data_IF_961096698060
#
_entry.id   IF_961096698060
#
_cell.length_a   1.000
_cell.length_b   1.000
_cell.length_c   1.000
_cell.angle_alpha   90.00
_cell.angle_beta   90.00
_cell.angle_gamma   90.00
#
_symmetry.space_group_name_H-M   'P 1'
#
loop_
_entity.id
_entity.type
_entity.pdbx_description
1 polymer ?
#
# COMPACT_ATOMS: atom_id res chain seq x y z
N UNK A 1 20.01 -10.56 -12.16
CA UNK A 1 20.22 -9.73 -10.56
C UNK A 1 18.59 -9.01 -11.25
N UNK A 2 17.57 -9.71 -10.14
CA UNK A 2 16.25 -9.02 -10.03
C UNK A 2 15.76 -7.42 -9.46
N UNK A 3 15.08 -6.67 -10.39
CA UNK A 3 15.01 -5.68 -10.52
C UNK A 3 14.94 -4.97 -9.32
N UNK A 4 15.53 -3.92 -8.69
CA UNK A 4 14.64 -3.21 -7.29
C UNK A 4 13.40 -2.76 -7.66
N UNK A 5 12.64 -3.06 -6.71
CA UNK A 5 11.62 -2.63 -6.94
C UNK A 5 10.83 -2.06 -5.49
N UNK A 6 10.07 -0.86 -5.64
CA UNK A 6 8.73 -0.71 -4.74
C UNK A 6 7.32 -1.58 -4.64
N UNK A 7 6.77 -1.78 -3.54
CA UNK A 7 5.42 -2.65 -3.47
C UNK A 7 4.55 -1.88 -2.54
N UNK A 8 3.52 -0.79 -3.28
CA UNK A 8 2.74 0.00 -2.03
C UNK A 8 1.53 -1.27 -1.94
N UNK A 9 1.46 -1.53 -0.68
CA UNK A 9 0.24 -1.96 -0.20
C UNK A 9 -0.94 -0.97 0.18
N UNK A 10 -1.97 -1.13 -0.57
CA UNK A 10 -3.23 0.02 -0.17
C UNK A 10 -4.16 -0.76 0.37
N UNK A 11 -5.01 -0.24 0.86
CA UNK A 11 -6.51 -0.84 2.04
C UNK A 11 -6.78 -0.17 3.08
N UNK A 12 -7.94 -0.60 3.11
CA UNK A 12 -8.97 0.40 4.34
C UNK A 12 -8.18 -0.45 5.74
N UNK A 13 -8.41 0.57 6.76
CA UNK A 13 -7.69 0.18 8.16
C UNK A 13 -7.90 -0.94 8.53
N UNK A 14 -7.44 -1.95 9.36
CA UNK A 14 -7.72 -3.19 9.18
C UNK A 14 -7.37 -4.61 8.45
N UNK A 15 -7.01 -3.77 6.87
CA UNK A 15 -6.69 -4.86 6.20
C UNK A 15 -5.87 -5.93 6.13
N UNK A 16 -4.56 -5.25 7.20
CA UNK A 16 -3.54 -6.09 7.62
C UNK A 16 -2.35 -5.73 6.79
N UNK A 17 -2.23 -4.32 6.33
CA UNK A 17 -1.05 -3.91 5.98
C UNK A 17 0.13 -3.79 5.84
N UNK A 18 0.10 -3.75 7.66
CA UNK A 18 1.44 -3.58 8.36
C UNK A 18 1.84 -4.73 8.27
N UNK A 19 1.07 -5.90 9.33
CA UNK A 19 1.07 -7.05 9.73
C UNK A 19 1.69 -7.86 8.57
N UNK A 20 0.66 -8.00 7.55
CA UNK A 20 1.70 -8.97 6.05
C UNK A 20 2.31 -8.31 5.68
N UNK A 21 2.24 -6.64 4.99
CA UNK A 21 3.49 -5.99 4.56
C UNK A 21 4.83 -6.89 5.27
N UNK A 22 5.36 -6.18 7.01
CA UNK A 22 6.10 -6.80 7.73
C UNK A 22 6.34 -8.55 7.08
N UNK A 23 5.52 -9.64 7.71
CA UNK A 23 5.95 -10.96 7.01
C UNK A 23 6.16 -10.92 5.78
N UNK A 24 5.54 -10.25 4.90
CA UNK A 24 6.08 -10.47 3.44
C UNK A 24 7.25 -10.14 2.93
N UNK A 25 7.78 -8.87 3.78
CA UNK A 25 9.45 -8.42 3.35
C UNK A 25 10.41 -9.77 3.90
N UNK A 26 9.98 -9.70 5.13
CA UNK A 26 11.03 -10.44 6.05
C UNK A 26 11.37 -11.68 4.87
N UNK A 27 9.91 -12.54 4.53
CA UNK A 27 10.33 -13.47 3.73
C UNK A 27 10.91 -13.79 2.25
N UNK A 28 11.10 -12.37 2.12
CA UNK A 28 11.50 -11.86 1.07
C UNK A 28 13.01 -11.39 0.98
N UNK A 29 13.64 -11.19 1.96
CA UNK A 29 14.34 -10.44 2.71
C UNK A 29 14.48 -8.66 2.19
N UNK A 30 13.73 -8.67 1.90
CA UNK A 30 13.40 -6.88 1.65
C UNK A 30 13.23 -6.14 3.11
N UNK A 31 12.70 -5.32 2.66
CA UNK A 31 12.46 -3.95 4.26
C UNK A 31 10.64 -3.38 3.55
N UNK A 32 10.28 -3.34 4.97
CA UNK A 32 8.72 -2.80 5.26
C UNK A 32 9.02 -1.20 5.98
N UNK A 33 8.15 -0.57 5.40
CA UNK A 33 7.97 0.73 5.86
C UNK A 33 6.39 0.94 5.91
N UNK A 34 5.87 1.44 7.33
CA UNK A 34 4.90 1.68 7.68
C UNK A 34 4.80 3.22 7.13
N UNK A 35 3.64 3.79 6.62
CA UNK A 35 3.67 5.13 6.06
C UNK A 35 3.00 6.12 7.24
N UNK A 36 2.47 5.05 7.66
CA UNK A 36 1.72 5.89 8.99
C UNK A 36 2.66 6.32 10.42
N UNK A 37 4.03 6.25 10.20
CA UNK A 37 5.40 6.46 11.30
C UNK A 37 5.53 7.73 10.39
N UNK A 38 5.29 8.41 9.72
CA UNK A 38 5.93 9.45 8.54
C UNK A 38 4.58 10.53 8.72
N UNK A 39 3.21 9.92 9.33
CA UNK A 39 2.29 11.04 9.51
C UNK A 39 2.72 12.04 10.57
N UNK A 40 1.84 13.46 10.20
CA UNK A 40 1.69 13.87 11.19
C UNK A 40 0.56 14.57 11.59
N UNK A 41 0.03 13.68 13.15
CA UNK A 41 -1.06 13.13 13.80
C UNK A 41 -1.30 14.55 14.66
N UNK A 42 -0.80 16.13 14.54
CA UNK A 42 -1.19 16.95 15.00
C UNK A 42 -1.80 17.91 14.12
N UNK A 43 -1.51 17.91 12.71
CA UNK A 43 -2.42 18.64 11.99
C UNK A 43 -3.19 17.46 11.02
N UNK A 44 -4.42 18.57 10.21
CA UNK A 44 -5.08 17.40 9.00
C UNK A 44 -4.17 17.54 8.20
N UNK A 45 -4.65 16.15 8.00
CA UNK A 45 -3.79 14.82 7.39
C UNK A 45 -3.18 15.66 5.38
N UNK A 46 -4.70 16.54 5.07
CA UNK A 46 -3.64 17.15 4.00
C UNK A 46 -2.78 18.00 4.22
N UNK A 47 -2.18 18.63 4.85
CA UNK A 47 -1.05 19.96 5.31
C UNK A 47 -0.39 18.74 5.46
N UNK A 48 0.25 17.49 6.28
CA UNK A 48 1.12 17.06 5.84
C UNK A 48 1.17 15.92 4.72
N UNK A 49 0.41 15.91 3.66
CA UNK A 49 0.53 14.98 2.93
C UNK A 49 1.84 14.89 2.19
N UNK A 50 2.30 16.29 1.92
CA UNK A 50 3.28 16.09 0.85
C UNK A 50 4.98 15.71 1.59
N UNK A 51 4.98 16.11 2.87
CA UNK A 51 5.84 15.98 3.57
C UNK A 51 6.06 14.31 4.26
N UNK A 52 4.71 13.81 4.82
CA UNK A 52 4.85 12.01 4.43
C UNK A 52 5.03 11.48 3.47
N UNK A 53 4.73 11.65 2.29
CA UNK A 53 5.25 10.95 0.62
C UNK A 53 6.26 11.13 0.72
N UNK A 54 6.87 12.43 1.12
CA UNK A 54 8.05 12.71 0.12
C UNK A 54 9.70 11.55 1.05
N UNK A 55 8.66 11.70 2.65
CA UNK A 55 9.88 10.85 3.57
C UNK A 55 10.00 9.23 3.16
N UNK A 56 8.33 9.12 3.15
CA UNK A 56 8.36 7.61 2.39
C UNK A 56 9.17 6.99 1.17
N UNK A 57 8.90 8.14 -0.07
CA UNK A 57 10.24 7.88 -0.74
C UNK A 57 11.51 7.56 -0.61
N UNK A 58 11.82 9.01 -0.08
CA UNK A 58 12.96 9.12 0.36
C UNK A 58 14.07 7.74 1.13
N UNK A 59 12.87 7.41 2.28
CA UNK A 59 13.40 6.37 2.96
C UNK A 59 13.36 4.72 2.03
N UNK A 60 12.53 4.72 1.14
CA UNK A 60 12.06 3.52 0.17
C UNK A 60 13.28 3.49 -0.73
N UNK A 61 14.23 4.72 -1.50
CA UNK A 61 15.19 4.91 -1.94
C UNK A 61 16.31 4.84 -1.70
N UNK A 62 16.29 5.15 -0.10
CA UNK A 62 17.46 4.99 0.29
C UNK A 62 17.43 3.41 1.41
N UNK A 63 16.78 2.52 1.34
CA UNK A 63 16.65 0.95 1.85
C UNK A 63 17.20 0.37 0.33
N UNK A 64 16.79 0.75 -1.48
CA UNK A 64 16.90 0.04 -2.11
C UNK A 64 18.42 0.74 -2.45
N UNK A 65 19.29 1.27 -2.11
CA UNK A 65 21.00 2.01 -2.18
C UNK A 65 21.80 1.14 -1.16
N UNK A 66 20.58 0.42 0.20
CA UNK A 66 21.61 -0.53 0.96
C UNK A 66 21.34 -1.82 0.27
N UNK A 67 20.81 -2.21 -0.81
CA UNK A 67 21.15 -2.90 -1.29
C UNK A 67 19.84 -4.75 -0.91
N UNK A 68 18.63 -3.75 -0.40
CA UNK A 68 17.59 -3.92 -0.28
C UNK A 68 16.63 -4.96 -1.38
N UNK A 69 16.31 -6.05 -1.72
CA UNK A 69 15.85 -6.57 -3.21
C UNK A 69 14.86 -5.95 -3.23
N UNK A 70 13.91 -5.59 -2.21
CA UNK A 70 12.32 -5.20 -2.51
C UNK A 70 12.16 -4.27 -1.37
N UNK A 71 11.30 -3.13 -1.45
CA UNK A 71 11.00 -2.54 -0.07
C UNK A 71 9.34 -2.86 -0.23
N UNK A 72 8.52 -3.00 0.89
CA UNK A 72 7.14 -3.00 0.68
C UNK A 72 6.79 -1.93 2.04
N UNK A 73 5.75 -0.85 1.02
CA UNK A 73 5.32 0.42 1.62
C UNK A 73 3.41 0.21 2.31
N UNK A 74 3.41 -0.07 3.58
CA UNK A 74 1.81 -0.01 4.01
C UNK A 74 1.53 1.72 3.72
N UNK A 75 0.57 1.86 3.38
CA UNK A 75 0.00 3.31 3.41
C UNK A 75 -1.56 3.66 2.64
N UNK A 76 -2.69 3.97 3.14
CA UNK A 76 -3.78 4.00 2.84
C UNK A 76 -3.20 5.32 1.43
N UNK A 77 -3.66 4.78 0.05
CA UNK A 77 -3.15 5.58 -1.08
C UNK A 77 -4.92 5.87 -1.30
N UNK A 78 -4.64 7.51 -1.70
CA UNK A 78 -5.66 7.91 -2.32
C UNK A 78 -4.87 8.54 -3.77
N UNK A 79 -5.96 9.04 -5.15
CA UNK A 79 -4.81 8.91 -6.38
C UNK A 79 -4.24 9.69 -6.21
N UNK A 80 -4.17 10.97 -5.15
CA UNK A 80 -3.06 12.21 -5.29
C UNK A 80 -1.73 11.88 -4.90
N UNK A 81 -1.58 10.57 -3.96
CA UNK A 81 -0.98 10.14 -3.16
C UNK A 81 0.23 9.10 -3.91
N UNK A 82 -0.59 7.76 -4.46
CA UNK A 82 -0.58 7.43 -5.38
C UNK A 82 0.41 8.11 -6.78
N UNK A 83 -0.30 9.06 -7.21
CA UNK A 83 0.95 9.24 -8.43
C UNK A 83 2.04 10.38 -7.78
N UNK A 84 2.11 10.61 -7.03
CA UNK A 84 2.94 12.02 -6.41
C UNK A 84 3.96 10.34 -6.00
N UNK A 85 4.09 9.65 -5.57
CA UNK A 85 4.62 8.57 -5.11
C UNK A 85 5.18 7.77 -6.51
N UNK A 86 4.40 7.38 -7.10
CA UNK A 86 5.22 6.97 -8.07
C UNK A 86 5.54 7.51 -8.91
N UNK A 87 5.44 8.58 -9.53
CA UNK A 87 6.01 9.77 -9.93
C UNK A 87 7.26 9.64 -9.43
N UNK A 88 7.64 9.83 -8.37
CA UNK A 88 8.91 10.04 -7.79
C UNK A 88 10.14 8.97 -7.71
N UNK A 89 9.30 7.73 -7.76
CA UNK A 89 9.92 6.87 -7.73
C UNK A 89 9.98 5.85 -9.06
N UNK A 90 9.81 6.83 -10.21
CA UNK A 90 9.55 6.36 -11.34
C UNK A 90 11.09 6.88 -12.29
N UNK A 91 10.55 8.45 -11.56
CA UNK A 91 12.12 9.39 -11.86
C UNK A 91 13.14 9.07 -11.51
N UNK A 92 13.37 8.18 -10.20
CA UNK A 92 14.62 7.37 -9.74
C UNK A 92 15.24 6.33 -10.37
N UNK A 93 14.09 5.52 -11.23
CA UNK A 93 14.44 4.56 -12.27
C UNK A 93 14.00 3.26 -11.70
N UNK A 94 13.24 3.44 -10.35
CA UNK A 94 12.61 2.46 -9.40
C UNK A 94 11.02 1.89 -9.91
N UNK A 95 11.23 0.28 -10.51
CA UNK A 95 9.84 -0.39 -10.84
C UNK A 95 8.66 -0.28 -9.56
N UNK A 96 7.95 -0.08 -9.76
CA UNK A 96 6.52 0.43 -8.59
C UNK A 96 5.25 -0.71 -9.02
N UNK A 97 5.41 -1.47 -7.66
CA UNK A 97 4.01 -1.81 -8.15
C UNK A 97 2.37 -1.26 -6.70
N UNK A 98 1.48 -1.93 -7.05
CA UNK A 98 0.13 -1.31 -5.79
C UNK A 98 -0.20 -2.55 -5.90
N UNK A 99 -0.65 -2.60 -4.85
CA UNK A 99 -1.18 -4.12 -4.35
C UNK A 99 -2.58 -3.77 -3.14
N UNK A 100 -4.01 -3.49 -3.68
CA UNK A 100 -4.78 -3.52 -2.33
C UNK A 100 -5.34 -4.71 -2.07
N UNK A 101 -5.21 -4.48 -0.35
CA UNK A 101 -5.56 -5.30 0.40
C UNK A 101 -7.05 -5.31 0.43
N UNK A 102 -7.86 -6.41 0.03
CA UNK A 102 -9.21 -6.75 0.29
C UNK A 102 -9.65 -7.36 1.43
N UNK A 103 -10.21 -6.87 1.87
CA UNK A 103 -11.13 -7.54 3.27
C UNK A 103 -12.67 -7.08 3.40
N UNK A 104 -13.19 -7.69 4.08
CA UNK A 104 -14.61 -7.42 4.37
C UNK A 104 -14.58 -6.65 5.38
N UNK A 105 -16.05 -6.09 5.80
CA UNK A 105 -15.88 -4.96 7.17
C UNK A 105 -15.99 -5.98 8.11
N UNK A 106 -16.67 -6.80 8.34
CA UNK A 106 -17.30 -8.05 9.24
C UNK A 106 -16.06 -8.66 9.63
N UNK A 107 -14.76 -9.18 8.34
CA UNK A 107 -13.50 -9.53 9.15
C UNK A 107 -12.46 -8.80 9.67
N UNK A 108 -12.61 -7.89 9.32
CA UNK A 108 -12.33 -6.58 9.93
C UNK A 108 -12.48 -6.21 11.41
N UNK A 109 -13.55 -6.06 11.74
CA UNK A 109 -13.70 -5.78 13.02
C UNK A 109 -14.04 -7.17 13.90
N UNK A 110 -14.24 -8.39 13.55
CA UNK A 110 -14.77 -9.62 13.95
C UNK A 110 -13.46 -10.42 15.11
N UNK A 111 -12.49 -9.56 15.18
CA UNK A 111 -11.97 -9.59 16.61
C UNK A 111 -10.58 -11.07 16.13
N UNK A 112 -10.91 -11.81 15.19
CA UNK A 112 -9.82 -12.77 14.59
C UNK A 112 -8.44 -12.35 14.52
N UNK A 113 -8.18 -11.07 13.93
CA UNK A 113 -6.96 -10.14 14.18
C UNK A 113 -6.31 -9.64 14.90
N UNK A 114 -7.28 -9.81 16.26
CA UNK A 114 -6.52 -9.69 17.52
C UNK A 114 -6.16 -7.90 18.17
N UNK A 115 -7.50 -6.87 16.95
CA UNK A 115 -7.69 -5.75 17.43
C UNK A 115 -8.68 -5.22 17.58
N UNK A 116 -9.11 -4.93 18.78
CA UNK A 116 -10.64 -3.68 19.02
C UNK A 116 -10.05 -2.10 18.44
N UNK A 117 -11.52 -2.52 17.72
CA UNK A 117 -11.35 -0.86 17.33
C UNK A 117 -12.57 0.26 18.16
N UNK A 118 -12.37 0.79 17.76
CA UNK A 118 -13.25 2.58 18.59
C UNK A 118 -14.61 2.38 17.27
N UNK A 119 -15.21 3.02 18.10
CA UNK A 119 -16.75 3.27 17.15
C UNK A 119 -16.06 4.04 16.10
N UNK A 120 -15.37 5.06 16.08
CA UNK A 120 -14.86 6.06 15.05
C UNK A 120 -14.12 5.26 14.35
N UNK A 121 -13.15 4.44 14.60
CA UNK A 121 -12.19 3.78 14.05
C UNK A 121 -13.32 2.61 12.86
N UNK A 122 -14.30 2.29 13.00
CA UNK A 122 -15.77 1.40 12.92
C UNK A 122 -16.53 2.19 11.38
N UNK A 123 -16.29 3.52 12.01
CA UNK A 123 -17.22 4.27 11.23
C UNK A 123 -15.81 4.96 10.00
N UNK A 124 -15.19 5.41 10.35
CA UNK A 124 -14.03 5.26 9.44
C UNK A 124 -13.78 4.61 8.51
N UNK A 125 -13.41 2.96 8.98
CA UNK A 125 -13.57 1.50 8.03
C UNK A 125 -14.58 1.73 6.96
N UNK A 126 -16.09 1.41 7.36
CA UNK A 126 -17.03 1.60 6.80
C UNK A 126 -16.60 2.88 5.51
N UNK A 127 -16.70 4.18 5.79
CA UNK A 127 -15.88 4.82 5.05
C UNK A 127 -15.11 4.86 3.78
N UNK A 128 -13.72 3.93 4.13
CA UNK A 128 -12.80 4.07 3.22
C UNK A 128 -12.90 2.69 2.54
N UNK A 129 -14.27 1.70 2.72
CA UNK A 129 -14.75 0.45 2.10
C UNK A 129 -15.68 1.29 1.25
N UNK A 130 -16.76 1.82 1.12
CA UNK A 130 -17.55 3.15 0.51
C UNK A 130 -16.48 3.92 -0.69
N UNK A 131 -15.60 4.38 -0.08
CA UNK A 131 -14.38 4.89 -0.58
C UNK A 131 -13.53 4.57 -2.11
N UNK A 132 -13.60 3.10 -1.80
CA UNK A 132 -13.06 1.92 -2.90
C UNK A 132 -11.88 1.76 -2.13
N UNK A 133 -11.13 1.99 -1.04
CA UNK A 133 -9.77 1.50 -0.85
C UNK A 133 -9.37 0.30 -1.25
N UNK A 134 -10.52 -0.55 -0.39
CA UNK A 134 -10.11 -2.24 -0.91
C UNK A 134 -10.07 -2.11 -2.18
N UNK A 135 -10.25 -1.53 -3.26
CA UNK A 135 -10.22 -1.91 -4.82
C UNK A 135 -9.78 -0.89 -5.72
N UNK A 136 -8.94 -0.09 -5.47
CA UNK A 136 -8.33 1.40 -6.17
C UNK A 136 -8.41 0.73 -7.56
N UNK A 137 -8.56 1.90 -8.38
CA UNK A 137 -8.59 1.21 -9.98
C UNK A 137 -7.18 1.57 -10.70
N UNK A 138 -5.78 1.89 -9.77
CA UNK A 138 -4.85 2.01 -10.46
C UNK A 138 -3.74 0.75 -9.11
N UNK A 139 -4.62 -0.08 -9.26
CA UNK A 139 -4.22 -1.41 -8.15
C UNK A 139 -3.81 -2.15 -9.61
N UNK A 140 -2.75 -2.40 -9.63
CA UNK A 140 -1.74 -3.73 -10.23
C UNK A 140 -2.52 -5.15 -10.05
N UNK A 141 -2.50 -5.18 -8.54
CA UNK A 141 -3.63 -6.62 -8.09
C UNK A 141 -4.52 -6.23 -7.04
N UNK A 142 -5.38 -7.07 -7.01
CA UNK A 142 -6.40 -7.19 -5.65
C UNK A 142 -5.88 -8.37 -5.25
N UNK A 143 -5.79 -8.12 -3.67
CA UNK A 143 -5.53 -9.50 -2.83
C UNK A 143 -6.15 -9.48 -1.65
N UNK A 144 -6.87 -10.39 -1.82
CA UNK A 144 -8.25 -11.00 -0.53
C UNK A 144 -7.35 -11.39 0.44
N UNK A 145 -7.83 -11.24 1.68
CA UNK A 145 -7.00 -11.44 3.01
C UNK A 145 -8.21 -12.14 3.77
N UNK A 146 -8.90 -12.37 3.08
CA UNK A 146 -9.99 -13.19 4.14
C UNK A 146 -10.25 -14.74 3.72
N UNK A 147 -9.21 -15.14 2.79
CA UNK A 147 -9.71 -16.69 2.86
C UNK A 147 -9.31 -17.35 2.93
N UNK A 148 -7.97 -16.88 3.46
CA UNK A 148 -6.88 -18.45 4.41
C UNK A 148 -6.65 -17.73 5.37
N UNK A 149 -5.84 -18.53 6.31
CA UNK A 149 -4.69 -17.81 7.70
C UNK A 149 -4.28 -17.08 7.45
N UNK A 150 -3.39 -16.38 8.65
CA UNK A 150 -2.08 -15.40 8.30
C UNK A 150 -1.00 -15.73 7.66
N UNK A 151 -0.54 -17.02 7.92
CA UNK A 151 0.75 -17.53 7.35
C UNK A 151 0.76 -17.86 5.92
N UNK A 152 -0.15 -18.32 5.51
CA UNK A 152 -0.79 -18.94 4.33
C UNK A 152 -0.78 -17.57 3.57
N UNK A 153 -1.38 -16.37 4.20
CA UNK A 153 -1.53 -15.04 3.01
C UNK A 153 -0.66 -14.62 3.12
N UNK A 154 0.42 -14.82 4.25
CA UNK A 154 1.85 -13.85 3.76
C UNK A 154 2.55 -14.67 2.88
N UNK A 155 2.77 -15.94 2.77
CA UNK A 155 3.52 -16.70 1.99
C UNK A 155 2.89 -16.58 0.46
N UNK A 156 1.67 -16.19 0.27
CA UNK A 156 1.37 -16.10 -1.08
C UNK A 156 1.10 -14.19 -1.87
N UNK A 157 0.94 -13.67 -0.32
CA UNK A 157 1.50 -12.51 -0.50
C UNK A 157 2.85 -11.91 -1.24
N UNK A 158 3.83 -12.52 -0.18
CA UNK A 158 5.10 -12.80 -1.16
C UNK A 158 5.38 -13.20 -2.28
N UNK A 159 4.87 -14.06 -2.62
CA UNK A 159 4.98 -14.94 -3.98
C UNK A 159 4.16 -14.28 -5.14
N UNK A 160 2.89 -13.41 -4.59
CA UNK A 160 2.41 -12.48 -5.94
C UNK A 160 3.44 -11.43 -6.03
N UNK A 161 4.00 -10.86 -4.81
CA UNK A 161 4.86 -9.48 -4.89
C UNK A 161 6.40 -10.01 -5.90
N UNK A 162 6.70 -11.46 -5.67
CA UNK A 162 7.55 -11.84 -6.84
C UNK A 162 7.24 -11.92 -8.10
N UNK A 163 5.88 -12.40 -8.32
CA UNK A 163 5.07 -12.88 -9.74
C UNK A 163 5.12 -11.49 -10.55
N UNK A 164 4.77 -12.25 -11.89
CA UNK A 164 5.09 -11.25 -13.05
C UNK A 164 3.45 -10.45 -13.02
N UNK A 165 2.64 -10.45 -11.94
CA UNK A 165 1.19 -10.20 -12.22
C UNK A 165 1.24 -8.44 -11.60
N UNK A 166 2.48 -8.13 -10.87
CA UNK A 166 2.79 -6.82 -10.71
C UNK A 166 3.70 -6.35 -11.95
N UNK A 167 3.09 -5.34 -12.79
CA UNK A 167 3.45 -4.47 -14.19
C UNK A 167 3.98 -3.99 -13.65
N UNK A 168 5.37 -4.14 -14.01
CA UNK A 168 6.79 -3.20 -13.50
C UNK A 168 6.30 -2.18 -14.49
N UNK A 169 5.00 -1.66 -15.11
CA UNK A 169 5.12 -0.52 -16.00
C UNK A 169 5.13 0.58 -15.38
N UNK A 170 5.89 1.36 -16.33
CA UNK A 170 5.70 2.98 -15.76
C UNK A 170 4.05 3.42 -15.72
N UNK A 171 3.55 3.91 -14.48
CA UNK A 171 2.28 3.91 -14.86
C UNK A 171 1.82 5.20 -15.53
N UNK A 172 0.63 4.87 -16.65
CA UNK A 172 0.67 6.05 -17.81
C UNK A 172 0.06 7.03 -16.97
N UNK A 173 0.80 8.18 -16.73
CA UNK A 173 1.02 9.45 -15.76
C UNK A 173 0.43 10.36 -17.17
N UNK A 174 -0.29 10.16 -17.99
CA UNK A 174 -1.00 11.07 -18.75
C UNK A 174 -1.88 11.63 -18.19
N UNK A 175 -2.27 12.85 -17.68
CA UNK A 175 -3.71 13.34 -17.49
C UNK A 175 -4.99 13.24 -17.78
N UNK A 176 -5.76 12.00 -17.81
CA UNK A 176 -6.73 11.68 -17.99
C UNK A 176 -7.76 13.41 -18.22
N UNK A 177 -7.31 14.08 -19.04
CA UNK A 177 -8.54 15.33 -19.62
C UNK A 177 -10.17 15.01 -18.96
N UNK A 178 -10.34 15.53 -18.06
CA UNK A 178 -11.53 15.46 -17.04
C UNK A 178 -12.57 16.06 -18.90
N UNK A 179 -13.08 14.74 -18.73
CA UNK A 179 -14.18 14.81 -19.23
C UNK A 179 -15.57 15.18 -17.73
N UNK A 180 -15.49 16.52 -17.76
CA UNK A 180 -16.65 17.11 -17.21
C UNK A 180 -18.12 16.66 -18.09
N UNK A 181 -18.77 16.06 -17.10
CA UNK A 181 -20.26 15.29 -17.31
C UNK A 181 -20.65 16.84 -16.97
N UNK A 182 -21.49 17.26 -18.02
CA UNK A 182 -22.44 18.63 -18.49
C UNK A 182 -24.33 18.03 -17.95
#
# INVERSE_FOLDING_TARGET
MTAKRVVLLNGPIGAGKTTLGRAAARILGGRFIDGDDYADHSRPWFCSLRRTTNAIVETALRALREAAPVVIVAYPLNRVTWFYICRRLHDAGVATGVISLRASYERIIGGSRGRAFTDAERERIRVMLAEGYAERPFSDLIFDTDLVDFDTTAIQLAAAIQGPQLSIAAPDLAPHSAQDPS
#
